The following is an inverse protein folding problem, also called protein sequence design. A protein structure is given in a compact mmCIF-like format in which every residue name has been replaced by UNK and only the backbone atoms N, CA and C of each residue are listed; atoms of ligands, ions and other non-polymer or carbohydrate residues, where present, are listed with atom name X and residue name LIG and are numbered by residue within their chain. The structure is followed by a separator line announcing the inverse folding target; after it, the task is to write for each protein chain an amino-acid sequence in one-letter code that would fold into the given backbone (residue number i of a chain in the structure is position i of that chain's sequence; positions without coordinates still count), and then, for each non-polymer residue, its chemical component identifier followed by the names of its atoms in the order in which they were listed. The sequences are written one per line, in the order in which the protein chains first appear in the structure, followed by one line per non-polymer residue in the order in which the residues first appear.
data_IF_173611638312
#
_entry.id   IF_173611638312
#
_cell.length_a   1.000
_cell.length_b   1.000
_cell.length_c   1.000
_cell.angle_alpha   90.00
_cell.angle_beta   90.00
_cell.angle_gamma   90.00
#
_symmetry.space_group_name_H-M   'P 1'
#
loop_
_entity.id
_entity.type
_entity.pdbx_description
1 polymer ?
#
# COMPACT_ATOMS: atom_id res chain seq x y z
N UNK A 1 -6.17 5.85 -6.16
CA UNK A 1 -7.47 6.61 -5.01
C UNK A 1 -7.16 6.04 -3.64
N UNK A 2 -6.71 5.39 -2.94
CA UNK A 2 -6.49 5.87 -1.54
C UNK A 2 -6.21 6.47 -1.10
N UNK A 3 -4.65 6.59 -1.62
CA UNK A 3 -3.52 7.49 -1.38
C UNK A 3 -4.25 9.08 -1.26
N UNK A 4 -4.43 9.53 -2.56
CA UNK A 4 -4.26 10.87 -2.58
C UNK A 4 -5.99 10.87 -1.96
N UNK A 5 -7.38 10.54 -2.60
CA UNK A 5 -8.49 10.78 -2.48
C UNK A 5 -8.66 10.88 -0.69
N UNK A 6 -8.16 9.34 -0.05
CA UNK A 6 -8.82 9.11 0.94
C UNK A 6 -8.27 10.00 1.96
N UNK A 7 -6.79 9.16 2.40
CA UNK A 7 -5.71 9.64 3.46
C UNK A 7 -5.51 11.33 3.25
N UNK A 8 -5.96 11.61 4.59
CA UNK A 8 -5.68 13.19 4.82
C UNK A 8 -4.44 13.99 5.56
N UNK A 9 -4.09 14.85 5.88
CA UNK A 9 -2.78 15.04 6.55
C UNK A 9 -2.60 14.42 8.42
N UNK A 10 -3.52 14.61 8.64
CA UNK A 10 -3.81 14.05 10.25
C UNK A 10 -3.59 12.36 9.92
N UNK A 11 -3.99 11.30 9.08
CA UNK A 11 -3.36 10.53 8.77
C UNK A 11 -2.53 9.72 8.68
N UNK A 12 -1.74 11.22 7.73
CA UNK A 12 0.10 10.71 7.88
C UNK A 12 0.79 11.48 8.82
N UNK A 13 0.45 11.95 9.65
CA UNK A 13 1.08 12.05 10.86
C UNK A 13 1.28 11.20 11.57
N UNK A 14 -0.39 10.66 11.69
CA UNK A 14 -0.23 9.74 12.94
C UNK A 14 0.06 8.10 12.48
N UNK A 15 0.51 7.92 11.17
CA UNK A 15 1.04 6.96 10.20
C UNK A 15 2.24 7.49 9.25
N UNK A 16 3.35 7.96 9.78
CA UNK A 16 4.46 8.32 8.95
C UNK A 16 4.95 7.32 8.27
N UNK A 17 4.96 6.08 8.07
CA UNK A 17 5.40 5.17 7.01
C UNK A 17 4.24 4.99 5.96
N UNK A 18 3.59 5.72 6.40
CA UNK A 18 2.10 5.37 5.34
C UNK A 18 2.63 5.63 3.51
N UNK A 19 2.94 6.81 3.67
CA UNK A 19 3.79 7.19 2.08
C UNK A 19 4.70 6.11 1.43
N UNK A 20 5.51 5.42 2.65
CA UNK A 20 6.33 4.27 2.19
C UNK A 20 5.80 3.08 1.62
N UNK A 21 4.67 2.38 2.30
CA UNK A 21 3.79 1.91 2.04
C UNK A 21 3.38 1.74 0.59
N UNK A 22 2.25 2.73 0.61
CA UNK A 22 1.96 3.16 -0.99
C UNK A 22 3.17 3.35 -2.16
N UNK A 23 4.72 3.71 -1.84
CA UNK A 23 5.31 4.09 -2.84
C UNK A 23 5.39 2.37 -2.92
N UNK A 24 5.73 1.46 -1.95
CA UNK A 24 6.29 0.14 -2.49
C UNK A 24 5.49 -0.70 -2.69
N UNK A 25 3.95 -0.79 -2.52
CA UNK A 25 3.05 -1.57 -3.30
C UNK A 25 2.62 -1.05 -4.84
N UNK A 26 2.34 0.55 -4.60
CA UNK A 26 2.90 0.89 -6.80
C UNK A 26 3.75 0.42 -6.69
N UNK A 27 4.74 0.19 -6.37
CA UNK A 27 6.47 -0.46 -7.55
C UNK A 27 6.41 -1.83 -7.46
N UNK A 28 5.65 -2.41 -6.09
CA UNK A 28 5.30 -3.88 -6.41
C UNK A 28 4.06 -4.68 -7.90
N UNK A 29 3.24 -3.85 -7.59
CA UNK A 29 2.11 -3.38 -8.88
C UNK A 29 2.70 -3.46 -10.26
N UNK A 30 3.33 -2.42 -10.37
CA UNK A 30 4.09 -1.91 -11.60
C UNK A 30 4.78 -3.05 -12.47
N UNK A 31 5.45 -2.45 -13.30
CA UNK A 31 6.67 -3.45 -14.71
C UNK A 31 7.62 -4.07 -14.17
N UNK A 32 8.20 -3.94 -12.78
CA UNK A 32 9.36 -4.23 -11.93
C UNK A 32 8.40 -5.23 -11.10
N UNK A 33 7.43 -5.06 -11.17
CA UNK A 33 7.40 -6.13 -9.90
C UNK A 33 5.74 -7.16 -10.57
N UNK A 34 4.40 -7.47 -10.08
CA UNK A 34 3.28 -8.16 -10.40
C UNK A 34 2.84 -8.11 -11.80
N UNK A 35 3.12 -6.58 -12.52
CA UNK A 35 2.65 -6.66 -14.33
C UNK A 35 3.86 -7.23 -14.83
N UNK A 36 5.32 -7.52 -14.37
CA UNK A 36 6.42 -7.88 -15.04
C UNK A 36 6.51 -9.46 -14.84
N UNK A 37 6.21 -10.18 -14.05
CA UNK A 37 6.82 -11.53 -13.88
C UNK A 37 5.08 -12.16 -13.39
N UNK A 38 5.30 -13.52 -13.90
CA UNK A 38 4.09 -14.37 -13.01
C UNK A 38 4.51 -15.06 -11.71
N UNK A 39 5.94 -14.78 -11.19
CA UNK A 39 6.37 -15.25 -9.55
C UNK A 39 5.16 -14.78 -8.80
N UNK A 40 4.56 -16.11 -8.08
CA UNK A 40 3.65 -16.07 -7.29
C UNK A 40 4.15 -14.95 -5.91
N UNK A 41 5.78 -15.59 -5.84
CA UNK A 41 6.11 -14.79 -4.05
C UNK A 41 6.13 -13.26 -4.34
N UNK A 42 6.10 -13.04 -5.51
CA UNK A 42 5.90 -11.45 -5.69
C UNK A 42 4.61 -10.54 -5.76
N UNK A 43 3.91 -11.05 -5.98
CA UNK A 43 2.05 -11.40 -5.83
C UNK A 43 1.88 -11.36 -4.56
N UNK A 44 2.30 -12.10 -3.27
CA UNK A 44 2.27 -12.53 -2.10
C UNK A 44 2.56 -11.36 -1.41
N UNK A 45 3.89 -10.93 -1.60
CA UNK A 45 4.40 -9.41 -1.34
C UNK A 45 3.34 -8.56 -1.31
N UNK A 46 3.09 -8.35 -2.80
CA UNK A 46 2.10 -7.23 -2.84
C UNK A 46 0.62 -7.25 -1.66
N UNK A 47 0.01 -8.27 -1.95
CA UNK A 47 -0.77 -8.58 -1.08
C UNK A 47 -0.51 -8.24 0.20
N UNK A 48 0.32 -8.96 1.05
CA UNK A 48 0.96 -8.66 2.63
C UNK A 48 0.87 -7.10 2.53
N UNK A 49 1.35 -5.67 1.25
CA UNK A 49 1.72 -4.77 1.33
C UNK A 49 0.05 -4.12 1.70
N UNK A 50 -0.55 -4.85 0.63
CA UNK A 50 -2.20 -4.10 0.51
C UNK A 50 -2.55 -4.11 2.32
N UNK A 51 -2.98 -5.57 2.73
CA UNK A 51 -3.27 -6.12 4.22
C UNK A 51 -2.95 -4.78 4.82
N UNK A 52 -1.43 -4.13 5.00
CA UNK A 52 -0.40 -3.15 6.08
C UNK A 52 -1.57 -2.18 6.09
N UNK A 53 -1.76 -1.58 4.58
CA UNK A 53 -2.75 -0.45 3.87
C UNK A 53 -3.75 -0.50 4.77
N UNK A 54 -4.55 -1.92 4.96
CA UNK A 54 -5.80 -2.26 4.88
C UNK A 54 -5.87 -1.68 6.32
N UNK A 55 -5.22 -2.69 6.62
CA UNK A 55 -5.34 -2.54 8.46
C UNK A 55 -5.53 -1.14 8.83
N UNK A 56 -4.09 -0.10 8.57
CA UNK A 56 -4.20 1.61 8.32
C UNK A 56 -6.03 1.96 8.09
N UNK A 57 -6.26 1.67 7.00
CA UNK A 57 -7.72 2.37 6.61
C UNK A 57 -8.35 2.36 7.80
N UNK A 58 -8.69 0.51 7.83
CA UNK A 58 -9.69 0.46 9.02
C UNK A 58 -9.38 1.33 10.47
N UNK A 59 -8.11 1.45 10.84
CA UNK A 59 -7.81 2.07 12.17
C UNK A 59 -8.78 3.54 11.77
N UNK A 60 -8.39 4.57 10.94
CA UNK A 60 -8.94 5.89 10.20
C UNK A 60 -10.47 5.80 10.41
N UNK A 61 -11.00 4.36 10.40
CA UNK A 61 -12.75 5.05 10.59
C UNK A 61 -13.05 4.26 11.81
N UNK A 62 -12.42 3.79 12.96
CA UNK A 62 -12.89 4.09 14.20
C UNK A 62 -12.85 5.15 15.12
#
# INVERSE_FOLDING_TARGET
MLWTDYFKPNHFEAYPQLHTLFNEATKLAGAAGTKGTQDVAVADKLISKIDEIAEIFWATKK
#
